data_IF_688962200409
#
_entry.id   IF_688962200409
#
_cell.length_a   1.000
_cell.length_b   1.000
_cell.length_c   1.000
_cell.angle_alpha   90.00
_cell.angle_beta   90.00
_cell.angle_gamma   90.00
#
_symmetry.space_group_name_H-M   'P 1'
#
loop_
_entity.id
_entity.type
_entity.pdbx_description
1 polymer ?
#
# COMPACT_ATOMS: atom_id res chain seq x y z
N UNK A 1 -48.26 -11.84 20.36
CA UNK A 1 -48.07 -12.85 19.16
C UNK A 1 -46.61 -13.16 18.62
N UNK A 2 -45.77 -14.23 18.93
CA UNK A 2 -44.33 -14.80 18.63
C UNK A 2 -44.70 -14.99 17.23
N UNK A 3 -44.09 -13.82 17.20
CA UNK A 3 -43.82 -14.15 14.92
C UNK A 3 -43.25 -15.31 14.94
N UNK A 4 -43.75 -16.21 14.30
CA UNK A 4 -42.57 -17.18 13.77
C UNK A 4 -41.83 -16.85 12.88
N UNK A 5 -40.38 -16.86 13.02
CA UNK A 5 -39.38 -16.45 11.90
C UNK A 5 -40.02 -17.08 10.93
N UNK A 6 -40.36 -16.29 9.63
CA UNK A 6 -40.43 -16.64 7.75
C UNK A 6 -39.17 -17.20 7.78
N UNK A 7 -39.70 -18.68 6.84
CA UNK A 7 -38.90 -19.13 6.59
C UNK A 7 -38.14 -18.84 4.87
N UNK A 8 -37.40 -19.04 4.89
CA UNK A 8 -36.44 -18.41 3.65
C UNK A 8 -36.70 -20.17 2.57
N UNK A 9 -36.68 -19.87 1.49
CA UNK A 9 -37.39 -20.90 0.87
C UNK A 9 -36.86 -21.88 0.38
N UNK A 10 -37.25 -23.39 0.57
CA UNK A 10 -36.91 -24.05 0.32
C UNK A 10 -35.86 -24.52 -0.97
N UNK A 11 -34.68 -25.35 -0.41
CA UNK A 11 -33.05 -25.55 -1.35
C UNK A 11 -33.54 -27.03 -1.23
N UNK A 12 -33.41 -27.50 -2.84
CA UNK A 12 -33.08 -28.96 -2.92
C UNK A 12 -32.19 -29.25 -3.39
N UNK A 13 -31.70 -30.45 -3.27
CA UNK A 13 -30.31 -30.69 -3.32
C UNK A 13 -30.30 -31.97 -4.30
N UNK A 14 -29.22 -32.39 -5.52
CA UNK A 14 -29.22 -33.72 -5.42
C UNK A 14 -29.01 -34.59 -4.79
N UNK A 15 -28.58 -36.23 -4.78
CA UNK A 15 -29.39 -36.90 -3.59
C UNK A 15 -27.30 -37.27 -3.68
N UNK A 16 -26.59 -36.87 -4.34
CA UNK A 16 -25.20 -36.60 -4.06
C UNK A 16 -24.14 -35.66 -3.91
N UNK A 17 -25.14 -34.68 -2.95
CA UNK A 17 -24.68 -33.61 -2.55
C UNK A 17 -24.49 -33.89 -0.68
N UNK A 18 -23.00 -33.28 -1.02
CA UNK A 18 -22.20 -33.16 0.13
C UNK A 18 -21.99 -32.11 1.13
N UNK A 19 -22.29 -30.82 0.40
CA UNK A 19 -22.58 -29.53 0.93
C UNK A 19 -23.61 -29.02 0.15
N UNK A 20 -23.48 -27.69 1.29
CA UNK A 20 -24.89 -26.61 0.55
C UNK A 20 -24.43 -24.99 0.92
N UNK A 21 -24.35 -23.65 0.24
CA UNK A 21 -23.54 -23.00 0.57
C UNK A 21 -24.57 -21.93 0.41
N UNK A 22 -25.08 -21.38 2.52
CA UNK A 22 -26.04 -19.98 2.19
C UNK A 22 -25.41 -18.51 2.03
N UNK A 23 -25.84 -18.27 1.35
CA UNK A 23 -25.51 -16.79 0.94
C UNK A 23 -26.36 -15.70 1.40
N UNK A 24 -25.47 -14.59 1.33
CA UNK A 24 -26.28 -13.48 1.53
C UNK A 24 -27.23 -13.18 2.95
N UNK A 25 -26.43 -13.90 4.15
CA UNK A 25 -26.99 -13.77 5.25
C UNK A 25 -26.78 -12.66 6.09
N UNK A 26 -27.76 -12.25 6.65
CA UNK A 26 -27.33 -10.67 7.73
C UNK A 26 -26.70 -11.19 8.22
N UNK A 27 -25.49 -9.86 9.05
CA UNK A 27 -24.40 -9.52 9.62
C UNK A 27 -25.38 -9.78 11.28
N UNK A 28 -24.42 -10.29 11.88
CA UNK A 28 -24.78 -10.42 13.40
C UNK A 28 -25.84 -10.86 13.65
N UNK A 29 -26.80 -12.46 12.88
CA UNK A 29 -27.85 -12.79 13.42
C UNK A 29 -27.70 -14.16 13.04
N UNK A 30 -28.83 -14.70 13.75
CA UNK A 30 -29.10 -16.51 14.52
C UNK A 30 -30.15 -17.08 13.14
N UNK A 31 -29.49 -18.05 13.19
CA UNK A 31 -30.36 -18.99 11.63
C UNK A 31 -30.15 -20.50 12.24
N UNK A 32 -31.47 -20.60 11.86
CA UNK A 32 -31.88 -22.27 12.49
C UNK A 32 -32.02 -23.05 10.44
N UNK A 33 -30.96 -24.24 10.32
CA UNK A 33 -31.36 -24.87 9.06
C UNK A 33 -32.19 -26.20 9.53
N UNK A 34 -32.87 -26.64 8.66
CA UNK A 34 -33.70 -27.69 8.73
C UNK A 34 -33.22 -28.60 7.53
N UNK A 35 -32.74 -29.89 7.48
CA UNK A 35 -32.37 -30.86 6.26
C UNK A 35 -33.04 -31.72 6.49
N UNK A 36 -33.70 -32.67 5.52
CA UNK A 36 -34.53 -33.49 5.70
C UNK A 36 -33.91 -34.25 4.06
N UNK A 37 -33.79 -35.79 4.35
CA UNK A 37 -33.10 -36.46 3.39
C UNK A 37 -34.88 -37.41 2.75
N UNK A 38 -34.92 -36.84 1.42
CA UNK A 38 -36.10 -37.74 0.89
C UNK A 38 -35.96 -38.58 -0.22
N UNK A 39 -36.45 -40.09 -0.06
CA UNK A 39 -36.14 -41.01 -0.94
C UNK A 39 -37.99 -41.65 -1.47
N UNK A 40 -38.05 -43.08 -1.99
CA UNK A 40 -39.21 -43.21 -2.87
C UNK A 40 -39.82 -43.80 -1.79
N UNK A 41 -39.37 -44.21 -0.36
CA UNK A 41 -40.37 -44.54 0.96
C UNK A 41 -40.20 -43.11 1.29
N UNK A 42 -40.10 -41.78 1.43
CA UNK A 42 -40.45 -40.41 2.00
C UNK A 42 -39.83 -39.52 2.43
N UNK A 43 -40.04 -39.44 3.20
CA UNK A 43 -38.78 -38.06 4.28
C UNK A 43 -38.36 -38.69 5.00
N UNK A 44 -37.33 -38.11 5.78
CA UNK A 44 -36.63 -38.65 7.30
C UNK A 44 -36.93 -37.48 8.37
N UNK A 45 -36.49 -37.62 9.60
CA UNK A 45 -37.22 -36.99 10.54
C UNK A 45 -35.45 -35.47 10.57
N UNK A 46 -36.16 -34.45 10.39
CA UNK A 46 -35.43 -33.29 10.55
C UNK A 46 -34.46 -33.24 10.98
N UNK A 47 -32.92 -32.79 10.62
CA UNK A 47 -31.49 -32.31 11.40
C UNK A 47 -31.36 -31.10 11.36
N UNK A 48 -31.52 -30.38 12.57
CA UNK A 48 -31.65 -29.02 12.74
C UNK A 48 -30.08 -28.93 13.28
N UNK A 49 -29.85 -27.40 12.41
CA UNK A 49 -28.28 -27.06 12.99
C UNK A 49 -28.52 -25.52 12.99
N UNK A 50 -28.26 -24.56 14.23
CA UNK A 50 -27.99 -23.25 14.54
C UNK A 50 -26.75 -23.21 14.31
N UNK A 51 -26.96 -21.47 14.04
CA UNK A 51 -25.35 -20.60 13.96
C UNK A 51 -25.57 -19.37 13.68
N UNK A 52 -24.68 -18.31 14.51
CA UNK A 52 -24.88 -16.77 14.31
C UNK A 52 -23.67 -16.21 13.19
N UNK A 53 -24.29 -16.01 11.79
CA UNK A 53 -23.02 -14.50 11.27
C UNK A 53 -22.14 -13.82 11.82
N UNK A 54 -20.90 -13.86 11.78
CA UNK A 54 -20.53 -12.93 12.54
C UNK A 54 -20.88 -10.95 12.28
N UNK A 55 -20.44 -10.41 13.37
CA UNK A 55 -20.60 -8.98 13.32
C UNK A 55 -20.10 -8.68 11.71
N UNK A 56 -20.65 -7.06 11.12
CA UNK A 56 -19.92 -6.51 9.87
C UNK A 56 -18.63 -6.04 9.99
N UNK A 57 -18.28 -6.78 9.12
CA UNK A 57 -16.90 -6.04 9.23
C UNK A 57 -16.76 -4.18 9.01
N UNK A 58 -16.66 -4.11 10.32
CA UNK A 58 -16.47 -1.91 10.49
C UNK A 58 -15.10 -1.62 9.55
N UNK A 59 -15.37 -0.88 9.01
CA UNK A 59 -14.08 -0.22 8.20
C UNK A 59 -13.49 0.23 9.21
N UNK A 60 -12.61 -0.40 9.86
CA UNK A 60 -11.46 0.19 10.67
C UNK A 60 -10.83 0.90 8.97
N UNK A 61 -10.65 2.11 9.44
CA UNK A 61 -10.20 3.04 8.48
C UNK A 61 -8.67 2.23 8.68
N UNK A 62 -7.92 1.86 7.58
CA UNK A 62 -6.61 0.96 7.49
C UNK A 62 -5.80 1.48 8.35
N UNK A 63 -5.65 0.76 9.53
CA UNK A 63 -4.78 1.80 10.77
C UNK A 63 -3.35 1.70 9.61
N UNK A 64 -2.92 3.21 9.81
CA UNK A 64 -2.16 3.54 9.18
C UNK A 64 -0.81 2.97 10.20
N UNK A 65 -0.71 1.94 9.87
CA UNK A 65 0.60 1.51 9.88
C UNK A 65 1.26 2.17 9.53
N UNK A 66 2.38 3.23 9.17
CA UNK A 66 2.85 4.08 8.03
C UNK A 66 3.51 3.01 7.20
N UNK A 67 3.37 2.51 6.78
CA UNK A 67 4.29 2.05 5.35
C UNK A 67 5.09 2.54 5.40
N UNK A 68 6.72 2.79 6.25
CA UNK A 68 7.66 3.61 6.45
C UNK A 68 8.35 4.30 4.93
N UNK A 69 7.10 4.53 4.10
CA UNK A 69 7.59 4.93 3.26
C UNK A 69 8.78 6.68 3.32
N UNK A 70 9.59 6.62 2.92
CA UNK A 70 10.64 8.11 2.69
C UNK A 70 9.49 8.90 2.12
N UNK A 71 9.02 10.39 2.88
CA UNK A 71 8.49 11.23 2.99
C UNK A 71 9.04 11.82 1.29
N UNK A 72 8.45 11.96 0.76
CA UNK A 72 8.99 12.78 -0.69
C UNK A 72 10.07 14.18 -0.35
N UNK A 73 9.65 15.16 1.05
CA UNK A 73 10.68 15.98 1.25
C UNK A 73 11.69 15.30 1.74
N UNK A 74 11.82 14.12 2.23
CA UNK A 74 13.15 13.72 2.19
C UNK A 74 14.18 12.84 1.44
N UNK A 75 13.23 12.46 0.52
CA UNK A 75 13.80 11.76 -0.86
C UNK A 75 14.28 13.55 -2.10
N UNK A 76 13.55 14.18 -1.24
CA UNK A 76 14.02 15.42 -2.36
C UNK A 76 15.45 16.14 -1.69
N UNK A 77 15.29 16.23 -0.13
CA UNK A 77 16.46 16.28 0.91
C UNK A 77 17.59 15.76 0.82
N UNK A 78 17.65 14.08 0.34
CA UNK A 78 18.60 13.81 0.06
C UNK A 78 19.25 13.63 -1.27
N UNK A 79 18.76 13.90 -2.15
CA UNK A 79 19.25 14.49 -3.31
C UNK A 79 20.29 16.00 -3.87
N UNK A 80 19.28 16.55 -3.08
CA UNK A 80 19.65 17.91 -2.55
C UNK A 80 21.32 17.61 -2.26
N UNK A 81 21.17 17.14 -0.75
CA UNK A 81 22.47 16.59 0.12
C UNK A 81 24.00 15.83 -0.98
N UNK A 82 23.65 14.96 -1.64
CA UNK A 82 24.33 14.34 -2.97
C UNK A 82 24.24 15.46 -3.61
N UNK A 83 24.16 15.99 -4.48
CA UNK A 83 24.50 17.35 -5.31
C UNK A 83 25.33 17.55 -4.72
N UNK A 84 25.06 18.56 -3.54
CA UNK A 84 25.74 19.36 -3.17
C UNK A 84 27.52 18.67 -2.72
N UNK A 85 27.62 17.39 -2.52
CA UNK A 85 29.01 16.67 -2.17
C UNK A 85 29.73 16.39 -3.39
N UNK A 86 28.71 15.90 -4.54
CA UNK A 86 29.85 15.63 -6.16
C UNK A 86 29.69 17.21 -6.45
N UNK A 87 29.51 18.50 -6.35
CA UNK A 87 29.74 19.50 -6.52
C UNK A 87 30.74 19.73 -5.70
N UNK A 88 31.19 19.63 -4.60
CA UNK A 88 32.55 19.87 -3.32
C UNK A 88 33.58 18.84 -4.21
N UNK A 89 32.98 17.68 -4.22
CA UNK A 89 34.23 16.54 -4.83
C UNK A 89 34.73 17.27 -6.19
N UNK A 90 33.52 17.42 -6.93
CA UNK A 90 34.40 18.31 -8.25
C UNK A 90 35.44 19.28 -8.57
N UNK A 91 34.77 19.97 -7.23
CA UNK A 91 35.90 21.48 -7.20
C UNK A 91 37.05 21.18 -6.34
N UNK A 92 37.19 20.03 -5.64
CA UNK A 92 38.32 19.39 -4.51
C UNK A 92 39.36 18.63 -5.90
N UNK A 93 38.48 17.92 -6.76
CA UNK A 93 39.48 17.60 -7.98
C UNK A 93 39.90 18.38 -8.98
N UNK A 94 39.00 19.31 -9.33
CA UNK A 94 39.49 20.68 -10.02
C UNK A 94 40.51 21.49 -9.18
N UNK A 95 40.14 21.66 -8.11
CA UNK A 95 41.94 22.32 -7.62
C UNK A 95 42.79 21.48 -7.15
N UNK A 96 42.86 20.32 -7.19
CA UNK A 96 43.98 19.17 -7.46
C UNK A 96 44.33 19.07 -9.31
N UNK A 97 43.71 19.08 -9.80
CA UNK A 97 44.33 18.95 -11.22
C UNK A 97 44.58 19.92 -11.99
N UNK A 98 44.32 21.46 -11.83
CA UNK A 98 44.33 22.11 -12.79
C UNK A 98 44.42 23.84 -11.94
N UNK A 99 44.72 23.38 -10.89
CA UNK A 99 45.33 24.57 -9.78
C UNK A 99 44.00 25.58 -9.76
N UNK A 100 43.31 25.21 -10.60
CA UNK A 100 41.83 26.58 -10.54
C UNK A 100 40.58 25.77 -10.60
N UNK A 101 39.77 25.96 -9.73
CA UNK A 101 38.82 25.21 -8.76
C UNK A 101 37.50 25.40 -9.75
N UNK A 102 36.31 24.89 -10.33
CA UNK A 102 35.33 25.27 -11.21
C UNK A 102 34.58 26.44 -10.66
N UNK A 103 34.16 26.58 -9.04
CA UNK A 103 33.97 27.49 -8.96
C UNK A 103 34.60 28.83 -8.87
N UNK A 104 35.95 28.31 -8.72
CA UNK A 104 36.85 30.15 -9.50
C UNK A 104 36.69 30.09 -10.65
N UNK A 105 36.77 29.25 -11.43
CA UNK A 105 36.44 29.36 -12.84
C UNK A 105 35.31 29.85 -12.98
N UNK A 106 34.10 29.70 -12.82
CA UNK A 106 33.25 30.00 -13.17
C UNK A 106 32.40 31.67 -12.91
N UNK A 107 33.12 31.71 -11.33
CA UNK A 107 33.57 33.17 -10.65
C UNK A 107 33.90 34.11 -12.09
N UNK A 108 35.34 33.76 -12.17
CA UNK A 108 35.72 34.20 -13.25
C UNK A 108 35.08 34.94 -14.52
N UNK A 109 34.21 33.95 -15.11
CA UNK A 109 33.14 33.92 -16.19
C UNK A 109 31.98 35.10 -16.03
N UNK A 110 31.59 34.57 -15.03
CA UNK A 110 30.14 35.14 -14.56
C UNK A 110 30.75 37.00 -14.08
N UNK A 111 31.91 37.10 -13.76
CA UNK A 111 32.58 38.14 -12.67
C UNK A 111 33.51 39.24 -13.78
N UNK A 112 33.77 38.56 -14.68
CA UNK A 112 34.96 39.00 -16.13
C UNK A 112 35.89 39.31 -15.04
N UNK A 113 36.38 38.88 -14.79
CA UNK A 113 37.99 39.45 -13.41
C UNK A 113 39.19 38.89 -14.45
N UNK A 114 40.04 39.55 -15.46
CA UNK A 114 41.13 38.62 -15.92
C UNK A 114 41.96 38.66 -15.04
N UNK A 115 42.52 36.83 -15.39
CA UNK A 115 43.60 36.57 -14.02
C UNK A 115 44.74 37.19 -13.94
N UNK A 116 45.58 36.53 -12.99
CA UNK A 116 46.72 37.54 -12.67
C UNK A 116 47.87 36.52 -13.65
N UNK A 117 47.86 37.27 -15.05
CA UNK A 117 48.75 36.40 -15.97
C UNK A 117 48.70 36.77 -17.11
N UNK A 118 49.07 38.50 -17.13
CA UNK A 118 49.60 39.39 -17.95
C UNK A 118 50.14 40.53 -17.83
N UNK A 119 51.31 40.53 -17.29
CA UNK A 119 52.91 41.52 -17.97
C UNK A 119 54.07 40.72 -18.12
N UNK A 120 54.01 39.79 -19.13
CA UNK A 120 55.37 40.32 -20.01
C UNK A 120 56.00 41.58 -19.98
N UNK A 121 57.21 41.62 -19.65
CA UNK A 121 58.21 42.47 -19.92
C UNK A 121 58.54 44.46 -20.51
N UNK A 122 59.17 44.25 -19.70
CA UNK A 122 60.14 45.39 -19.90
C UNK A 122 61.20 45.68 -19.20
N UNK A 123 62.41 45.96 -19.58
CA UNK A 123 63.63 45.35 -19.00
C UNK A 123 64.16 44.16 -19.59
#
# INVERSE_FOLDING_TARGET
>A
VKQSPEWKPEIRLPSGSDHVMLKSLDWNAEYEVTVIAENQQGKSKPARYAFRTSAQPTIIPASTTPTSGLSTAAIVGILIVIFVLLLVAMDITCYFLNKCGLFMCIAVNLCGKSGPGAKGKDM
#
